data_IF_935659995165
#
_entry.id   IF_935659995165
#
_cell.length_a   1.000
_cell.length_b   1.000
_cell.length_c   1.000
_cell.angle_alpha   90.00
_cell.angle_beta   90.00
_cell.angle_gamma   90.00
#
_symmetry.space_group_name_H-M   'P 1'
#
loop_
_entity.id
_entity.type
_entity.pdbx_description
1 polymer ?
#
# COMPACT_ATOMS: atom_id res chain seq x y z
N UNK A 1 4.94 -10.82 -10.37
CA UNK A 1 5.89 -10.26 -10.16
C UNK A 1 5.89 -10.66 -8.56
N UNK A 2 7.05 -10.85 -8.37
CA UNK A 2 7.57 -11.28 -6.64
C UNK A 2 8.70 -10.68 -6.03
N UNK A 3 8.48 -10.23 -5.03
CA UNK A 3 9.88 -8.91 -4.40
C UNK A 3 10.96 -9.29 -4.06
N UNK A 4 10.36 -11.21 -3.07
CA UNK A 4 11.40 -12.30 -2.86
C UNK A 4 12.20 -12.45 -4.46
N UNK A 5 12.16 -13.04 -5.47
CA UNK A 5 12.70 -13.25 -6.13
C UNK A 5 13.38 -12.15 -6.90
N UNK A 6 13.28 -11.08 -7.33
CA UNK A 6 13.99 -9.68 -7.18
C UNK A 6 15.01 -9.18 -6.52
N UNK A 7 14.63 -9.88 -4.72
CA UNK A 7 15.53 -9.60 -4.07
C UNK A 7 16.79 -10.00 -3.78
N UNK A 8 16.87 -11.46 -4.53
CA UNK A 8 17.55 -11.93 -4.74
C UNK A 8 19.44 -11.89 -5.49
N UNK A 9 19.81 -11.60 -4.42
CA UNK A 9 20.98 -10.87 -6.25
C UNK A 9 21.13 -9.62 -6.12
N UNK A 10 20.18 -8.57 -5.18
CA UNK A 10 20.15 -6.98 -5.36
C UNK A 10 21.76 -6.65 -4.54
N UNK A 11 21.37 -5.40 -4.43
CA UNK A 11 22.27 -4.45 -3.54
C UNK A 11 21.31 -4.62 -2.40
N UNK A 12 20.13 -4.56 -2.18
CA UNK A 12 18.93 -4.92 -1.26
C UNK A 12 18.88 -5.85 -0.43
N UNK A 13 19.47 -6.93 -0.54
CA UNK A 13 19.62 -8.40 0.23
C UNK A 13 19.74 -8.22 1.27
N UNK A 14 20.32 -6.86 2.33
CA UNK A 14 21.35 -6.97 3.69
C UNK A 14 20.50 -5.48 3.88
N UNK A 15 19.19 -5.18 2.99
CA UNK A 15 18.51 -3.55 3.44
C UNK A 15 17.60 -4.04 4.51
N UNK A 16 17.02 -4.61 4.26
CA UNK A 16 15.87 -4.87 5.09
C UNK A 16 16.12 -5.38 6.42
N UNK A 17 15.60 -4.96 7.49
CA UNK A 17 15.90 -5.30 9.16
C UNK A 17 15.02 -6.80 9.12
N UNK A 18 16.00 -7.92 9.83
CA UNK A 18 15.76 -8.95 9.87
C UNK A 18 14.24 -8.93 10.62
N UNK A 19 13.26 -8.56 11.36
CA UNK A 19 12.44 -7.91 11.81
C UNK A 19 11.08 -7.85 11.04
N UNK A 20 11.54 -7.60 9.79
CA UNK A 20 10.75 -7.15 8.65
C UNK A 20 10.08 -8.57 8.08
N UNK A 21 8.53 -9.59 8.10
CA UNK A 21 8.04 -10.29 7.63
C UNK A 21 7.60 -9.69 6.03
N UNK A 22 9.22 -9.78 5.33
CA UNK A 22 8.52 -9.83 3.83
C UNK A 22 7.89 -10.39 3.40
N UNK A 23 7.71 -11.50 3.38
CA UNK A 23 6.37 -12.23 2.87
C UNK A 23 5.24 -11.61 3.19
N UNK A 24 4.89 -10.80 4.19
CA UNK A 24 3.68 -10.41 4.23
C UNK A 24 3.36 -9.30 3.63
N UNK A 25 4.61 -8.65 3.35
CA UNK A 25 4.46 -7.57 2.31
C UNK A 25 4.56 -7.46 0.98
N UNK A 26 4.82 -8.60 0.22
CA UNK A 26 4.89 -8.97 -0.61
C UNK A 26 3.72 -9.80 -1.07
N UNK A 27 2.65 -10.65 -0.22
CA UNK A 27 1.19 -10.48 -0.14
C UNK A 27 0.14 -9.63 -0.37
N UNK A 28 0.51 -8.24 0.75
CA UNK A 28 -0.06 -7.04 0.36
C UNK A 28 0.18 -6.67 -0.89
N UNK A 29 1.05 -6.26 -1.51
CA UNK A 29 1.48 -5.57 -2.75
C UNK A 29 1.23 -6.46 -3.79
N UNK A 30 0.74 -7.53 -3.79
CA UNK A 30 0.06 -8.68 -4.73
C UNK A 30 -1.15 -8.50 -4.79
N UNK A 31 -1.89 -8.04 -3.83
CA UNK A 31 -3.40 -7.20 -4.71
C UNK A 31 -3.44 -6.61 -5.86
N UNK A 32 -4.52 -7.25 -6.71
CA UNK A 32 -4.73 -6.48 -8.07
C UNK A 32 -5.34 -4.87 -7.26
N UNK A 33 -4.99 -4.17 -8.66
CA UNK A 33 -5.32 -2.52 -8.28
C UNK A 33 -6.32 -2.26 -7.98
N UNK A 34 -7.59 -2.56 -8.29
CA UNK A 34 -8.93 -2.62 -8.45
C UNK A 34 -9.33 -3.30 -6.91
N UNK A 35 -8.83 -4.21 -6.41
CA UNK A 35 -9.01 -4.60 -5.21
C UNK A 35 -8.71 -3.90 -4.08
N UNK A 36 -7.78 -2.65 -4.17
CA UNK A 36 -7.40 -2.51 -2.91
C UNK A 36 -8.50 -0.92 -2.56
N UNK A 37 -9.51 -0.96 -3.09
CA UNK A 37 -11.22 -0.47 -2.49
C UNK A 37 -11.69 -1.34 -1.80
N UNK A 38 -11.52 -2.33 -1.37
CA UNK A 38 -12.42 -3.57 -0.84
C UNK A 38 -11.54 -3.12 0.92
N UNK A 39 -13.01 -3.20 1.52
CA UNK A 39 -12.87 -3.08 3.10
C UNK A 39 -12.45 -4.56 3.44
N UNK A 40 -11.01 -4.32 3.93
CA UNK A 40 -10.09 -5.72 4.83
C UNK A 40 -10.93 -5.42 6.13
N UNK A 41 -10.85 -6.54 7.05
CA UNK A 41 -11.24 -6.74 8.20
C UNK A 41 -10.62 -5.98 9.59
N UNK A 42 -9.27 -5.76 9.10
CA UNK A 42 -8.18 -5.64 10.20
C UNK A 42 -8.29 -3.54 9.88
N UNK A 43 -9.25 -3.12 8.72
CA UNK A 43 -9.59 -1.33 9.29
C UNK A 43 -10.26 -0.91 9.94
N UNK A 44 -9.77 0.14 10.25
CA UNK A 44 -10.86 0.97 11.06
C UNK A 44 -11.79 1.38 10.52
N UNK A 45 -13.59 1.20 11.56
CA UNK A 45 -14.60 1.55 10.56
C UNK A 45 -14.67 2.04 9.70
N UNK A 46 -14.32 3.35 10.31
CA UNK A 46 -14.20 5.24 9.70
C UNK A 46 -12.83 4.97 7.97
N UNK A 47 -12.35 4.37 8.35
CA UNK A 47 -11.44 3.97 6.80
C UNK A 47 -11.92 3.55 6.06
N UNK A 48 -11.62 4.48 5.04
CA UNK A 48 -12.00 4.23 3.35
C UNK A 48 -10.77 4.75 2.55
N UNK A 49 -10.36 4.07 1.26
CA UNK A 49 -9.45 4.34 0.73
C UNK A 49 -10.16 5.48 -0.90
N UNK A 50 -9.80 6.70 -0.60
CA UNK A 50 -9.99 7.69 -1.70
C UNK A 50 -9.38 7.28 -3.00
N UNK A 51 -9.77 6.89 -3.80
CA UNK A 51 -8.83 6.69 -5.48
C UNK A 51 -8.29 8.26 -5.56
N UNK A 52 -7.01 8.30 -6.11
CA UNK A 52 -6.61 9.60 -6.32
C UNK A 52 -7.07 9.61 -8.17
N UNK A 53 -7.50 10.16 -8.77
CA UNK A 53 -7.57 10.59 -10.93
C UNK A 53 -6.50 10.89 -11.09
N UNK A 54 -5.96 11.97 -10.86
CA UNK A 54 -4.38 12.10 -11.29
C UNK A 54 -3.79 12.75 -10.16
N UNK A 55 -1.97 12.56 -10.70
CA UNK A 55 -1.19 13.29 -9.08
C UNK A 55 -0.89 14.89 -9.16
N UNK A 56 -1.57 15.67 -9.51
CA UNK A 56 -2.49 16.84 -9.23
C UNK A 56 -3.35 16.96 -7.92
N UNK A 57 -4.20 16.36 -8.22
CA UNK A 57 -5.31 15.94 -7.36
C UNK A 57 -5.61 15.25 -5.67
N UNK A 58 -3.90 14.80 -5.49
CA UNK A 58 -3.59 14.84 -4.07
C UNK A 58 -3.49 15.91 -3.40
N UNK A 59 -3.24 16.76 -3.91
CA UNK A 59 -3.02 17.92 -3.32
C UNK A 59 -4.74 18.76 -2.54
N UNK A 60 -5.59 18.13 -3.34
CA UNK A 60 -6.69 18.85 -3.33
C UNK A 60 -7.62 18.11 -2.47
N UNK A 61 -7.94 16.85 -2.48
CA UNK A 61 -8.68 16.30 -1.01
C UNK A 61 -8.67 15.76 0.07
N UNK A 62 -7.05 16.59 0.72
CA UNK A 62 -6.63 17.15 2.29
C UNK A 62 -7.65 18.29 2.45
N UNK A 63 -8.18 19.11 1.56
CA UNK A 63 -8.94 20.20 1.53
C UNK A 63 -10.68 20.02 2.03
N UNK A 64 -11.16 18.52 2.17
CA UNK A 64 -12.46 18.26 2.12
C UNK A 64 -12.63 17.39 3.60
N UNK A 65 -11.77 16.87 4.29
CA UNK A 65 -12.20 16.97 5.40
C UNK A 65 -12.93 17.60 6.19
N UNK A 66 -13.17 19.02 5.84
CA UNK A 66 -14.11 19.88 6.29
C UNK A 66 -15.36 19.37 6.56
N UNK A 67 -15.85 18.30 7.49
CA UNK A 67 -16.99 18.05 7.04
C UNK A 67 -18.07 19.34 8.26
N UNK A 68 -19.11 19.74 8.20
CA UNK A 68 -20.01 20.88 9.36
C UNK A 68 -20.49 20.22 10.34
#
# INVERSE_FOLDING_TARGET
>A
MDLMTTLKGSLLENFYPEGWDLARIDACCAHAPETIGERQPFWHPAFAPVGCADVGGARRQAGSCHRP
#
